data_IF_467107305399
#
_entry.id   IF_467107305399
#
_cell.length_a   1.000
_cell.length_b   1.000
_cell.length_c   1.000
_cell.angle_alpha   90.00
_cell.angle_beta   90.00
_cell.angle_gamma   90.00
#
_symmetry.space_group_name_H-M   'P 1'
#
loop_
_entity.id
_entity.type
_entity.pdbx_description
1 polymer ?
#
# COMPACT_ATOMS: atom_id res chain seq x y z
N UNK A 1 -28.23 -3.12 -35.03
CA UNK A 1 -26.85 -2.19 -34.96
C UNK A 1 -26.71 -2.47 -33.49
N UNK A 2 -26.11 -3.58 -32.74
CA UNK A 2 -26.08 -4.12 -31.61
C UNK A 2 -24.92 -4.72 -31.09
N UNK A 3 -23.43 -3.93 -31.23
CA UNK A 3 -22.23 -4.99 -31.25
C UNK A 3 -21.41 -4.04 -30.62
N UNK A 4 -21.31 -2.70 -30.36
CA UNK A 4 -20.02 -1.50 -29.63
C UNK A 4 -20.43 -1.78 -28.07
N UNK A 5 -20.85 -2.16 -27.88
CA UNK A 5 -21.00 -2.13 -26.25
C UNK A 5 -20.35 -3.15 -25.51
N UNK A 6 -20.24 -4.37 -26.11
CA UNK A 6 -19.86 -5.73 -25.66
C UNK A 6 -17.51 -5.62 -24.98
N UNK A 7 -17.53 -4.35 -25.80
CA UNK A 7 -15.86 -4.36 -26.45
C UNK A 7 -15.54 -2.91 -24.61
N UNK A 8 -15.66 -2.61 -24.58
CA UNK A 8 -15.63 -1.29 -23.70
C UNK A 8 -15.32 -1.90 -22.20
N UNK A 9 -16.32 -3.02 -21.24
CA UNK A 9 -16.64 -3.59 -19.82
C UNK A 9 -15.29 -4.13 -19.83
N UNK A 10 -14.82 -5.42 -20.88
CA UNK A 10 -13.43 -6.34 -20.66
C UNK A 10 -12.40 -5.28 -20.45
N UNK A 11 -11.85 -3.84 -20.55
CA UNK A 11 -10.80 -3.47 -20.79
C UNK A 11 -10.50 -2.75 -19.23
N UNK A 12 -11.70 -2.59 -18.84
CA UNK A 12 -11.26 -2.14 -17.38
C UNK A 12 -11.06 -3.49 -16.12
N UNK A 13 -11.68 -4.25 -16.04
CA UNK A 13 -10.91 -5.60 -15.87
C UNK A 13 -9.54 -6.32 -16.38
N UNK A 14 -9.93 -6.44 -17.62
CA UNK A 14 -8.43 -6.92 -18.07
C UNK A 14 -7.03 -5.96 -18.03
N UNK A 15 -7.27 -4.26 -17.42
CA UNK A 15 -6.40 -3.22 -16.82
C UNK A 15 -6.12 -3.51 -15.48
N UNK A 16 -7.32 -3.93 -14.69
CA UNK A 16 -7.25 -4.78 -13.34
C UNK A 16 -6.33 -5.62 -12.86
N UNK A 17 -6.52 -6.68 -14.03
CA UNK A 17 -5.80 -7.36 -13.80
C UNK A 17 -4.29 -7.78 -14.26
N UNK A 18 -3.83 -6.73 -15.24
CA UNK A 18 -2.22 -6.56 -15.44
C UNK A 18 -1.77 -5.80 -14.28
N UNK A 19 -2.63 -4.80 -13.97
CA UNK A 19 -1.95 -4.22 -12.40
C UNK A 19 -1.85 -4.75 -11.24
N UNK A 20 -2.84 -6.08 -11.11
CA UNK A 20 -2.58 -6.75 -9.76
C UNK A 20 -1.59 -7.88 -10.04
N UNK A 21 -1.23 -8.35 -11.53
CA UNK A 21 -0.57 -9.07 -11.92
C UNK A 21 1.14 -8.72 -11.96
N UNK A 22 0.78 -7.39 -12.02
CA UNK A 22 2.41 -6.07 -11.85
C UNK A 22 2.90 -6.01 -10.17
N UNK A 23 1.50 -6.05 -9.45
CA UNK A 23 2.09 -6.04 -8.13
C UNK A 23 2.58 -7.62 -7.09
N UNK A 24 1.78 -8.65 -7.81
CA UNK A 24 2.25 -10.10 -7.16
C UNK A 24 3.53 -10.20 -7.87
N UNK A 25 3.90 -9.69 -9.00
CA UNK A 25 4.87 -9.75 -9.83
C UNK A 25 5.89 -9.25 -8.54
N UNK A 26 5.95 -8.12 -8.50
CA UNK A 26 6.72 -6.71 -8.09
C UNK A 26 7.07 -7.41 -6.65
N UNK A 27 5.80 -7.84 -5.87
CA UNK A 27 6.13 -9.01 -4.92
C UNK A 27 6.74 -10.00 -4.21
N UNK A 28 6.53 -11.20 -5.47
CA UNK A 28 7.44 -11.77 -6.08
C UNK A 28 8.59 -11.91 -5.91
N UNK A 29 9.07 -11.33 -6.85
CA UNK A 29 10.53 -10.53 -6.89
C UNK A 29 11.36 -9.90 -5.91
N UNK A 30 10.26 -9.43 -4.36
CA UNK A 30 10.90 -8.69 -3.10
C UNK A 30 11.42 -9.45 -2.81
N UNK A 31 10.43 -10.77 -2.67
CA UNK A 31 10.49 -11.97 -2.04
C UNK A 31 11.77 -13.12 -2.21
N UNK A 32 11.64 -13.47 -3.51
CA UNK A 32 12.56 -13.91 -4.11
C UNK A 32 14.03 -13.40 -3.83
N UNK A 33 14.36 -12.18 -4.03
CA UNK A 33 15.66 -11.45 -3.27
C UNK A 33 16.03 -11.20 -2.24
N UNK A 34 15.27 -11.78 -1.26
CA UNK A 34 15.06 -11.76 -0.12
C UNK A 34 14.71 -10.40 0.77
N UNK A 35 14.37 -9.29 0.29
CA UNK A 35 14.18 -8.34 0.57
C UNK A 35 12.85 -8.42 1.77
N UNK A 36 12.33 -8.76 1.67
CA UNK A 36 11.00 -8.98 1.95
C UNK A 36 11.41 -9.57 3.41
N UNK A 37 12.26 -10.32 3.67
CA UNK A 37 12.69 -11.02 5.21
C UNK A 37 13.61 -9.97 5.90
N UNK A 38 14.53 -9.11 4.67
CA UNK A 38 15.12 -8.15 5.25
C UNK A 38 14.52 -6.74 5.71
N UNK A 39 13.12 -6.39 5.28
CA UNK A 39 12.27 -5.60 5.59
C UNK A 39 11.14 -5.86 6.54
N UNK A 40 11.06 -7.15 6.89
CA UNK A 40 10.34 -7.60 8.06
C UNK A 40 11.12 -8.48 9.41
N UNK A 41 12.44 -9.03 9.02
CA UNK A 41 12.83 -8.71 10.03
C UNK A 41 13.86 -7.77 10.59
N UNK A 42 14.14 -6.83 9.96
CA UNK A 42 14.53 -5.52 10.37
C UNK A 42 13.77 -4.58 11.01
N UNK A 43 12.44 -4.80 10.81
CA UNK A 43 11.37 -4.17 11.47
C UNK A 43 10.82 -4.46 12.72
N UNK A 44 12.05 -4.31 14.09
CA UNK A 44 11.46 -4.22 15.14
C UNK A 44 9.92 -3.68 15.97
N UNK A 45 9.88 -3.05 14.95
CA UNK A 45 8.58 -1.74 15.58
C UNK A 45 7.42 -2.70 15.47
N UNK A 46 7.53 -4.03 14.22
CA UNK A 46 6.38 -4.68 13.55
C UNK A 46 5.45 -3.70 12.55
N UNK A 47 5.43 -2.38 12.35
CA UNK A 47 5.01 -1.32 11.82
C UNK A 47 4.70 -2.00 10.46
N UNK A 48 5.70 -2.36 10.06
CA UNK A 48 5.61 -2.96 8.45
C UNK A 48 5.10 -4.22 8.25
N UNK A 49 4.35 -4.48 9.30
CA UNK A 49 3.00 -5.75 9.17
C UNK A 49 1.62 -4.93 9.46
N UNK A 50 1.58 -3.66 10.37
CA UNK A 50 0.26 -2.92 10.25
C UNK A 50 0.79 -2.43 8.55
N UNK A 51 1.00 -1.89 8.05
CA UNK A 51 1.07 -1.62 6.64
C UNK A 51 0.90 -2.49 5.59
N UNK A 52 1.54 -3.69 5.78
CA UNK A 52 0.61 -4.66 5.44
C UNK A 52 -0.72 -5.19 5.14
N UNK A 53 -1.50 -5.70 6.09
CA UNK A 53 -2.68 -5.66 6.81
C UNK A 53 -3.44 -4.41 5.85
N UNK A 54 -3.02 -3.61 6.12
CA UNK A 54 -4.08 -2.09 5.54
C UNK A 54 -3.78 -2.20 4.32
N UNK A 55 -2.86 -2.53 3.44
CA UNK A 55 -2.80 -2.41 1.86
C UNK A 55 -3.05 -3.94 1.34
N UNK A 56 -3.18 -5.13 2.22
CA UNK A 56 -3.94 -6.13 1.60
C UNK A 56 -5.70 -6.18 1.61
N UNK A 57 -6.12 -4.95 2.99
CA UNK A 57 -7.08 -5.19 3.18
C UNK A 57 -7.51 -4.29 2.27
N UNK A 58 -7.38 -3.35 1.40
CA UNK A 58 -7.93 -2.24 0.85
C UNK A 58 -7.73 -2.97 -0.56
N UNK A 59 -6.39 -3.34 -0.86
CA UNK A 59 -6.40 -4.51 -2.44
C UNK A 59 -7.65 -4.80 -2.70
N UNK A 60 -7.76 -5.73 -1.47
CA UNK A 60 -8.89 -6.78 -1.65
C UNK A 60 -10.05 -6.15 -1.87
N UNK A 61 -10.28 -5.24 -1.21
CA UNK A 61 -11.56 -4.39 -1.27
C UNK A 61 -11.84 -3.42 -2.61
N UNK A 62 -10.63 -3.19 -3.41
CA UNK A 62 -10.45 -2.51 -4.43
C UNK A 62 -11.18 -3.58 -5.65
N UNK A 63 -10.34 -4.75 -5.97
CA UNK A 63 -10.65 -5.40 -6.49
C UNK A 63 -12.12 -6.70 -6.30
N UNK A 64 -12.63 -6.32 -5.10
CA UNK A 64 -14.38 -6.49 -5.17
C UNK A 64 -15.46 -5.36 -5.78
N UNK A 65 -14.86 -4.49 -6.06
CA UNK A 65 -15.55 -2.85 -5.55
C UNK A 65 -15.42 -3.15 -7.48
N UNK A 66 -14.26 -3.46 -7.89
CA UNK A 66 -13.69 -3.82 -9.80
C UNK A 66 -14.72 -4.33 -10.27
N UNK A 67 -15.02 -5.77 -9.29
CA UNK A 67 -15.94 -6.80 -9.98
C UNK A 67 -17.04 -6.18 -10.11
N UNK A 68 -17.89 -5.29 -9.00
CA UNK A 68 -19.08 -4.74 -8.80
C UNK A 68 -19.56 -3.64 -9.90
N UNK A 69 -18.74 -3.05 -10.28
CA UNK A 69 -18.74 -2.19 -11.36
C UNK A 69 -19.12 -2.84 -12.74
N UNK A 70 -18.67 -4.32 -12.93
CA UNK A 70 -19.34 -5.11 -14.22
C UNK A 70 -20.44 -5.69 -14.01
N UNK A 71 -20.84 -6.13 -12.86
CA UNK A 71 -22.01 -6.60 -13.02
C UNK A 71 -23.53 -5.73 -12.77
N UNK A 72 -23.87 -5.33 -14.56
CA UNK A 72 -24.68 -4.48 -15.10
C UNK A 72 -26.00 -4.53 -13.94
N UNK A 73 -26.57 -5.52 -13.30
CA UNK A 73 -27.88 -5.94 -12.84
C UNK A 73 -27.73 -5.18 -10.70
N UNK A 74 -26.49 -4.95 -10.33
CA UNK A 74 -26.90 -4.16 -9.48
C UNK A 74 -26.13 -2.27 -9.76
N UNK A 75 -27.66 -1.87 -9.14
CA UNK A 75 -27.30 -0.14 -9.27
C UNK A 75 -26.86 -0.06 -7.82
N UNK A 76 -25.32 -0.39 -7.64
CA UNK A 76 -24.79 0.22 -6.55
C UNK A 76 -24.85 1.45 -6.41
N UNK A 77 -25.43 2.20 -5.18
CA UNK A 77 -25.46 3.21 -5.09
C UNK A 77 -24.18 4.22 -4.84
N UNK A 78 -24.42 5.14 -6.12
CA UNK A 78 -23.42 5.91 -6.87
C UNK A 78 -22.65 6.41 -4.89
N UNK A 79 -23.65 7.21 -4.01
CA UNK A 79 -23.19 7.64 -2.89
C UNK A 79 -22.24 5.92 -2.23
N UNK A 80 -22.29 4.84 -2.52
CA UNK A 80 -22.07 3.76 -1.80
C UNK A 80 -20.21 3.90 -2.26
N UNK A 81 -20.40 4.14 -3.57
CA UNK A 81 -19.19 3.47 -4.29
C UNK A 81 -18.36 5.23 -3.97
N UNK A 82 -18.50 6.39 -3.88
CA UNK A 82 -18.18 7.77 -3.44
C UNK A 82 -17.52 7.15 -2.08
N UNK A 83 -17.90 6.83 -0.94
CA UNK A 83 -17.65 6.51 0.34
C UNK A 83 -16.52 5.46 0.16
N UNK A 84 -16.43 4.45 -0.52
CA UNK A 84 -15.09 3.91 -0.82
C UNK A 84 -14.01 4.17 -1.46
N UNK A 85 -14.12 4.83 -2.50
CA UNK A 85 -13.28 5.56 -2.86
C UNK A 85 -12.76 6.54 -1.81
N UNK A 86 -13.34 7.46 -1.34
CA UNK A 86 -12.92 8.31 0.15
C UNK A 86 -12.04 7.40 1.04
N UNK A 87 -12.42 6.41 1.73
CA UNK A 87 -11.99 5.41 2.31
C UNK A 87 -10.44 4.65 2.03
N UNK A 88 -10.71 4.41 0.33
CA UNK A 88 -9.38 3.80 -0.25
C UNK A 88 -8.49 5.05 -0.08
N UNK A 89 -8.71 6.41 -0.42
CA UNK A 89 -7.39 7.54 -0.27
C UNK A 89 -7.25 7.69 1.30
N UNK A 90 -8.36 7.76 2.11
CA UNK A 90 -7.97 7.74 3.49
C UNK A 90 -6.76 6.61 3.61
N UNK A 91 -7.47 5.43 3.42
CA UNK A 91 -5.95 4.33 3.73
C UNK A 91 -4.57 4.57 3.09
N UNK A 92 -4.45 4.65 1.79
CA UNK A 92 -3.69 4.98 1.08
C UNK A 92 -2.71 6.45 1.85
N UNK A 93 -3.59 6.94 2.15
CA UNK A 93 -3.08 8.38 3.15
C UNK A 93 -2.25 8.12 4.73
N UNK A 94 -3.01 6.60 5.27
CA UNK A 94 -2.65 5.91 6.89
C UNK A 94 -2.02 5.69 6.89
N UNK A 95 -1.32 4.78 5.65
CA UNK A 95 -0.26 3.68 5.31
C UNK A 95 1.15 4.44 5.19
N UNK A 96 0.83 5.56 4.47
CA UNK A 96 2.23 6.65 4.72
C UNK A 96 2.41 7.33 6.05
N UNK A 97 1.50 7.89 6.27
CA UNK A 97 1.83 8.25 7.79
C UNK A 97 2.35 7.02 8.78
N UNK A 98 1.77 6.18 8.94
CA UNK A 98 2.86 4.72 10.01
C UNK A 98 3.94 4.47 9.71
N UNK A 99 4.07 4.78 8.29
CA UNK A 99 5.14 4.40 7.98
C UNK A 99 6.79 5.57 8.63
N UNK A 100 5.75 7.19 7.94
CA UNK A 100 6.59 8.22 8.93
C UNK A 100 6.69 8.20 10.26
N UNK A 101 5.52 7.54 10.98
CA UNK A 101 5.72 6.45 12.79
C UNK A 101 6.97 6.21 12.95
N UNK A 102 7.21 4.75 12.15
CA UNK A 102 8.26 4.47 12.13
C UNK A 102 9.79 4.61 11.48
N UNK A 103 9.80 5.99 11.37
CA UNK A 103 11.20 6.77 11.39
C UNK A 103 11.48 7.76 12.57
N UNK A 104 10.05 8.59 13.16
CA UNK A 104 10.62 8.69 14.48
C UNK A 104 10.73 7.63 15.74
N UNK A 105 9.92 6.41 15.50
CA UNK A 105 10.24 5.16 17.00
C UNK A 105 11.68 4.94 16.49
N UNK A 106 12.02 4.73 14.92
CA UNK A 106 13.50 4.29 14.59
C UNK A 106 14.65 5.44 15.33
N UNK A 107 14.17 6.54 15.09
CA UNK A 107 14.73 7.50 15.95
C UNK A 107 15.39 7.57 17.30
N UNK A 108 14.16 6.82 17.76
CA UNK A 108 14.45 6.93 19.04
C UNK A 108 14.88 5.65 19.66
N UNK A 109 14.86 4.37 18.96
CA UNK A 109 15.76 3.44 18.77
C UNK A 109 17.16 3.38 18.54
N UNK A 110 17.70 4.39 18.06
CA UNK A 110 18.89 4.48 17.12
C UNK A 110 19.45 5.18 18.44
N UNK A 111 18.94 6.39 19.28
CA UNK A 111 19.45 7.36 20.16
C UNK A 111 19.74 6.51 21.23
N UNK A 112 18.56 5.73 21.72
CA UNK A 112 18.52 4.90 23.01
C UNK A 112 19.97 4.34 23.61
N UNK A 113 20.98 3.87 22.66
CA UNK A 113 21.92 2.80 23.24
C UNK A 113 22.68 4.02 23.83
N UNK A 114 23.12 5.20 23.02
CA UNK A 114 23.81 6.53 23.62
C UNK A 114 23.94 6.63 25.19
N UNK A 115 22.55 6.82 25.59
CA UNK A 115 21.94 7.32 26.79
C UNK A 115 22.76 6.35 27.59
N UNK A 116 22.63 4.81 27.22
CA UNK A 116 22.88 3.55 28.62
C UNK A 116 24.30 3.37 28.55
N UNK A 117 25.20 4.18 27.49
CA UNK A 117 26.67 4.00 27.40
C UNK A 117 27.44 4.46 28.94
N UNK A 118 27.71 2.96 29.68
CA UNK A 118 28.63 3.54 31.20
C UNK A 118 29.66 3.29 31.22
N UNK A 119 30.78 3.03 30.02
CA UNK A 119 31.87 3.25 29.33
C UNK A 119 32.37 3.11 28.43
N UNK A 120 33.24 3.98 28.01
CA UNK A 120 34.11 3.91 26.95
C UNK A 120 35.13 3.35 26.15
N UNK A 121 34.99 1.67 26.39
CA UNK A 121 35.97 1.11 25.80
C UNK A 121 35.21 0.89 24.69
N UNK A 122 35.71 -0.18 23.90
CA UNK A 122 35.79 -0.45 22.35
C UNK A 122 34.54 -1.26 22.54
N UNK A 123 34.49 -2.39 23.19
CA UNK A 123 33.19 -3.31 23.14
C UNK A 123 32.04 -2.40 23.51
N UNK A 124 31.75 -1.98 24.51
CA UNK A 124 30.64 -0.96 24.14
C UNK A 124 30.36 -0.04 23.19
N UNK A 125 31.17 0.56 22.88
CA UNK A 125 31.05 1.12 21.42
C UNK A 125 30.39 0.59 20.52
N UNK A 126 31.37 -0.49 20.33
CA UNK A 126 30.70 -1.40 18.69
C UNK A 126 29.34 -2.13 18.75
N UNK A 127 29.05 -1.95 20.60
CA UNK A 127 27.89 -2.40 20.98
C UNK A 127 26.65 -1.27 20.56
N UNK A 128 26.97 -0.44 21.02
CA UNK A 128 26.41 0.60 20.83
C UNK A 128 26.08 1.21 19.19
N UNK A 129 27.42 1.15 18.42
CA UNK A 129 27.12 1.21 17.08
C UNK A 129 25.86 0.16 16.44
N UNK A 130 25.97 -1.07 17.12
CA UNK A 130 25.40 -1.90 16.16
C UNK A 130 24.05 -1.72 16.60
N UNK A 131 23.56 -1.34 17.32
CA UNK A 131 22.49 -0.90 18.33
C UNK A 131 21.60 0.57 17.66
N UNK A 132 22.11 0.95 17.50
CA UNK A 132 21.95 1.99 16.97
C UNK A 132 21.60 1.89 15.13
N UNK A 133 22.33 1.26 14.39
CA UNK A 133 22.41 0.61 13.29
C UNK A 133 21.47 0.25 13.12
N UNK A 134 20.81 -0.68 14.35
CA UNK A 134 19.20 -1.43 14.06
C UNK A 134 18.34 -0.43 14.24
N UNK A 135 18.23 0.52 15.02
CA UNK A 135 17.35 1.13 15.25
C UNK A 135 17.13 2.26 13.67
N UNK A 136 18.53 2.57 12.97
CA UNK A 136 18.23 3.47 11.23
C UNK A 136 17.58 2.34 10.69
N UNK A 137 17.68 1.31 10.66
CA UNK A 137 17.01 -0.10 9.27
C UNK A 137 15.99 0.41 10.29
N UNK A 138 14.83 0.02 10.79
CA UNK A 138 13.45 0.69 11.54
C UNK A 138 13.12 1.40 10.82
N UNK A 139 13.87 2.61 11.13
CA UNK A 139 13.50 3.74 10.60
C UNK A 139 13.26 3.98 9.08
N UNK A 140 13.97 3.42 8.37
CA UNK A 140 14.33 3.22 6.91
C UNK A 140 12.53 2.27 5.82
N UNK A 141 12.87 1.11 6.90
CA UNK A 141 12.33 -0.14 6.11
C UNK A 141 10.70 0.25 6.54
N UNK A 142 10.69 0.85 7.69
CA UNK A 142 9.00 1.13 7.52
C UNK A 142 8.49 1.89 6.66
N UNK A 143 9.32 3.12 6.72
CA UNK A 143 9.07 4.26 5.67
C UNK A 143 8.96 3.71 4.24
N UNK A 144 9.98 2.90 3.52
CA UNK A 144 9.87 2.14 2.59
C UNK A 144 8.73 1.94 2.52
N UNK A 145 8.39 0.96 3.29
CA UNK A 145 7.31 0.47 3.35
C UNK A 145 6.02 0.49 3.17
N UNK A 146 5.94 2.14 3.82
CA UNK A 146 4.66 3.08 3.75
C UNK A 146 4.37 3.92 2.37
N UNK A 147 5.72 4.15 2.12
CA UNK A 147 5.55 4.76 0.90
C UNK A 147 4.99 3.84 -0.64
N UNK A 148 5.52 2.57 -0.58
CA UNK A 148 5.36 1.69 -1.39
C UNK A 148 3.61 1.74 -1.59
N UNK A 149 3.37 0.89 -0.37
CA UNK A 149 1.90 0.64 -0.15
C UNK A 149 1.24 2.09 -0.53
N UNK A 150 1.58 3.20 0.04
CA UNK A 150 0.73 4.47 -0.65
C UNK A 150 0.44 4.48 -2.00
N UNK A 151 1.76 4.44 -2.59
CA UNK A 151 1.85 4.74 -4.07
C UNK A 151 0.94 3.86 -5.22
N UNK A 152 1.12 2.14 -4.09
CA UNK A 152 0.17 0.99 -5.40
C UNK A 152 -1.55 1.65 -5.01
N UNK A 153 -1.69 1.96 -3.19
CA UNK A 153 -2.87 2.47 -2.99
C UNK A 153 -3.39 3.53 -4.05
N UNK A 154 -2.98 4.70 -3.98
CA UNK A 154 -3.02 5.35 -4.64
C UNK A 154 -3.49 5.10 -6.46
N UNK A 155 -2.56 4.27 -6.73
CA UNK A 155 -3.09 4.12 -8.25
C UNK A 155 -3.94 3.09 -8.33
N UNK A 156 -4.56 1.95 -7.46
CA UNK A 156 -5.56 1.46 -7.56
C UNK A 156 -6.87 2.17 -7.74
N UNK A 157 -7.15 3.09 -6.48
CA UNK A 157 -7.99 3.71 -6.65
C UNK A 157 -8.06 5.18 -7.27
N UNK A 158 -7.11 5.23 -7.57
CA UNK A 158 -7.27 5.87 -9.10
C UNK A 158 -8.09 5.52 -10.21
N UNK A 159 -7.45 4.63 -10.43
CA UNK A 159 -7.91 3.33 -11.77
C UNK A 159 -9.59 2.98 -11.57
N UNK A 160 -9.58 3.04 -10.45
CA UNK A 160 -10.97 2.70 -9.95
C UNK A 160 -12.46 3.82 -9.83
N UNK A 161 -11.87 4.93 -9.53
CA UNK A 161 -12.01 6.39 -9.99
C UNK A 161 -12.72 6.87 -11.52
N UNK A 162 -11.25 6.56 -12.19
CA UNK A 162 -11.50 6.29 -13.67
C UNK A 162 -12.50 5.71 -14.08
N UNK A 163 -12.60 4.79 -13.73
CA UNK A 163 -13.50 3.57 -14.27
C UNK A 163 -14.94 4.11 -14.29
N UNK A 164 -15.54 4.42 -12.94
CA UNK A 164 -16.49 5.46 -12.45
C UNK A 164 -16.80 6.45 -13.52
N UNK A 165 -16.15 7.00 -13.39
CA UNK A 165 -16.34 9.06 -14.25
C UNK A 165 -16.62 8.17 -15.81
N UNK A 166 -16.02 7.19 -16.32
CA UNK A 166 -16.51 6.99 -17.50
C UNK A 166 -18.05 6.19 -17.59
N UNK A 167 -18.32 5.88 -16.63
CA UNK A 167 -19.99 5.17 -16.71
C UNK A 167 -20.47 6.14 -16.44
N UNK A 168 -20.51 7.04 -15.41
CA UNK A 168 -21.54 7.86 -15.85
C UNK A 168 -21.66 9.11 -16.93
N UNK A 169 -20.52 9.18 -17.64
CA UNK A 169 -20.27 10.02 -18.87
C UNK A 169 -20.94 9.09 -20.10
N UNK A 170 -20.96 7.71 -19.69
CA UNK A 170 -21.47 6.92 -21.32
C UNK A 170 -22.94 6.88 -20.48
N UNK A 171 -23.67 6.84 -19.62
CA UNK A 171 -25.05 7.06 -19.24
C UNK A 171 -25.85 8.42 -19.22
N UNK A 172 -25.38 9.15 -19.36
CA UNK A 172 -25.47 10.78 -19.68
C UNK A 172 -25.41 11.03 -20.97
N UNK A 173 -24.60 10.15 -21.89
CA UNK A 173 -24.76 10.10 -23.56
C UNK A 173 -25.95 9.53 -24.09
N UNK A 174 -26.45 8.90 -23.42
CA UNK A 174 -27.44 7.46 -23.87
C UNK A 174 -28.73 8.29 -23.43
N UNK A 175 -29.12 9.10 -22.82
CA UNK A 175 -30.32 9.50 -22.29
C UNK A 175 -30.54 11.32 -23.35
#
# INVERSE_FOLDING_TARGET
MSQSTIGGNNKALQQGLIVLGLILFGGYLLFDRGLMSILLEGDKSRLSWLILAIWIAMSGRWLQLLRRIEDVERTVAEDDMARWLNHGWFAADSVLKIGLLGTIIGFILMLAPIGELTSFDAASLQSALAAMSAGMAVALYTTLAGLIANIILRFQFQMLADAMQKRLIGEAGDA
#
